data_IF_647710101284
#
_entry.id   IF_647710101284
#
_cell.length_a   1.000
_cell.length_b   1.000
_cell.length_c   1.000
_cell.angle_alpha   90.00
_cell.angle_beta   90.00
_cell.angle_gamma   90.00
#
_symmetry.space_group_name_H-M   'P 1'
#
loop_
_entity.id
_entity.type
_entity.pdbx_description
1 polymer ?
#
# COMPACT_ATOMS: atom_id res chain seq x y z
N UNK A 1 -13.82 26.51 6.64
CA UNK A 1 -13.56 25.56 6.55
C UNK A 1 -13.50 25.22 5.96
N UNK A 2 -13.09 24.44 4.57
CA UNK A 2 -13.22 24.37 3.17
C UNK A 2 -13.64 22.52 3.34
N UNK A 3 -15.07 22.23 2.76
CA UNK A 3 -15.76 20.90 2.74
C UNK A 3 -15.18 19.94 1.66
N UNK A 4 -13.93 19.48 2.43
CA UNK A 4 -13.62 18.34 1.10
C UNK A 4 -14.33 17.91 0.66
N UNK A 5 -14.77 17.90 -0.48
CA UNK A 5 -15.30 17.35 -1.64
C UNK A 5 -14.87 15.68 -1.01
N UNK A 6 -16.32 14.86 -0.80
CA UNK A 6 -16.31 13.12 -0.98
C UNK A 6 -15.23 13.04 -2.08
N UNK A 7 -15.24 13.14 -3.68
CA UNK A 7 -14.74 12.56 -4.53
C UNK A 7 -12.94 13.19 -4.79
N UNK A 8 -12.42 14.26 -4.24
CA UNK A 8 -11.32 14.54 -4.18
C UNK A 8 -10.55 13.91 -2.48
N UNK A 9 -10.97 13.35 -1.66
CA UNK A 9 -10.90 12.56 -0.43
C UNK A 9 -10.16 11.29 -1.57
N UNK A 10 -10.66 10.64 -2.20
CA UNK A 10 -10.98 9.00 -2.77
C UNK A 10 -9.53 9.39 -3.75
N UNK A 11 -9.76 10.56 -4.28
CA UNK A 11 -8.63 10.70 -5.82
C UNK A 11 -6.87 10.46 -4.87
N UNK A 12 -7.07 11.50 -3.52
CA UNK A 12 -5.76 11.52 -2.38
C UNK A 12 -5.38 10.25 -2.60
N UNK A 13 -6.35 9.56 -2.18
CA UNK A 13 -6.12 8.06 -1.13
C UNK A 13 -5.63 7.31 -2.45
N UNK A 14 -6.13 7.32 -3.67
CA UNK A 14 -6.05 6.62 -5.17
C UNK A 14 -4.53 6.79 -5.45
N UNK A 15 -4.25 8.15 -5.63
CA UNK A 15 -3.24 8.48 -6.40
C UNK A 15 -2.16 8.12 -5.06
N UNK A 16 -1.99 8.67 -3.97
CA UNK A 16 -1.31 8.11 -2.68
C UNK A 16 -0.88 6.36 -3.05
N UNK A 17 -2.21 5.86 -3.11
CA UNK A 17 -1.74 4.40 -3.13
C UNK A 17 -0.75 3.67 -4.71
N UNK A 18 -1.24 4.47 -5.86
CA UNK A 18 -0.94 4.03 -7.27
C UNK A 18 0.69 4.61 -6.76
N UNK A 19 1.29 5.67 -6.39
CA UNK A 19 2.42 6.18 -5.87
C UNK A 19 3.22 5.26 -5.39
N UNK A 20 2.52 4.60 -4.45
CA UNK A 20 3.40 3.58 -3.22
C UNK A 20 3.13 2.11 -3.72
N UNK A 21 2.31 2.04 -4.88
CA UNK A 21 2.78 0.03 -5.80
C UNK A 21 3.80 0.07 -6.80
N UNK A 22 3.88 1.69 -7.40
CA UNK A 22 4.60 1.27 -8.55
C UNK A 22 6.58 1.53 -7.96
N UNK A 23 6.63 2.43 -6.57
CA UNK A 23 7.36 2.29 -6.12
C UNK A 23 7.83 1.21 -4.83
N UNK A 24 6.81 0.27 -5.02
CA UNK A 24 6.80 -1.33 -3.91
C UNK A 24 7.46 -2.06 -5.33
N UNK A 25 7.01 -2.25 -6.31
CA UNK A 25 7.51 -2.77 -7.51
C UNK A 25 8.67 -2.72 -7.71
N UNK A 26 9.67 -1.33 -8.32
CA UNK A 26 10.33 -0.54 -8.18
C UNK A 26 11.38 -1.60 -7.30
N UNK A 27 11.49 -1.38 -6.05
CA UNK A 27 12.40 -1.74 -4.97
C UNK A 27 12.28 -3.37 -4.88
N UNK A 28 11.58 -4.18 -4.89
CA UNK A 28 10.94 -5.09 -4.80
C UNK A 28 11.87 -5.89 -6.01
N UNK A 29 11.92 -5.24 -7.25
CA UNK A 29 12.08 -5.72 -7.78
C UNK A 29 14.27 -6.11 -8.06
N UNK A 30 14.23 -4.11 -7.21
CA UNK A 30 16.34 -4.27 -7.04
C UNK A 30 16.44 -5.41 -5.78
N UNK A 31 15.21 -5.59 -4.85
CA UNK A 31 15.64 -6.79 -3.77
C UNK A 31 15.47 -8.28 -4.80
N UNK A 32 15.17 -8.22 -5.63
CA UNK A 32 15.17 -9.78 -6.24
C UNK A 32 16.09 -9.81 -7.07
N UNK A 33 17.02 -8.62 -7.85
CA UNK A 33 17.92 -8.91 -8.20
C UNK A 33 19.06 -8.82 -7.62
N UNK A 34 19.50 -8.30 -6.26
CA UNK A 34 19.93 -9.07 -5.11
C UNK A 34 20.45 -10.14 -4.19
N UNK A 35 19.13 -11.12 -4.19
CA UNK A 35 18.86 -11.81 -4.10
C UNK A 35 19.45 -12.86 -4.58
N UNK A 36 19.30 -12.39 -6.37
CA UNK A 36 20.00 -13.65 -7.15
C UNK A 36 21.35 -13.89 -7.46
N UNK A 37 21.72 -13.12 -6.41
CA UNK A 37 23.29 -13.10 -6.61
C UNK A 37 23.88 -14.56 -6.37
N UNK A 38 25.06 -15.47 -6.69
CA UNK A 38 25.50 -16.64 -6.61
C UNK A 38 26.40 -16.49 -5.01
N UNK A 39 26.89 -15.03 -4.92
CA UNK A 39 27.92 -14.61 -3.85
C UNK A 39 26.94 -14.83 -2.51
N UNK A 40 25.73 -15.00 -2.41
CA UNK A 40 24.99 -13.88 -1.05
C UNK A 40 25.50 -14.91 0.26
N UNK A 41 25.38 -14.20 0.91
CA UNK A 41 25.86 -14.73 2.33
C UNK A 41 24.24 -14.52 3.21
N UNK A 42 23.97 -15.48 4.18
CA UNK A 42 23.11 -15.54 5.23
C UNK A 42 22.90 -13.97 5.52
N UNK A 43 23.77 -13.77 6.14
CA UNK A 43 23.01 -12.46 7.01
C UNK A 43 22.76 -11.29 6.06
N UNK A 44 23.30 -11.42 4.34
CA UNK A 44 22.62 -10.48 3.51
C UNK A 44 21.50 -10.71 3.07
N UNK A 45 20.93 -12.22 2.94
CA UNK A 45 19.82 -12.80 2.45
C UNK A 45 18.56 -12.22 3.69
N UNK A 46 19.36 -12.24 4.84
CA UNK A 46 18.14 -11.73 6.12
C UNK A 46 18.27 -10.39 5.91
N UNK A 47 19.02 -9.84 5.68
CA UNK A 47 18.56 -8.18 5.76
C UNK A 47 17.81 -8.11 4.51
N UNK A 48 17.70 -8.69 2.84
CA UNK A 48 17.24 -8.54 1.90
C UNK A 48 15.31 -9.27 2.73
N UNK A 49 15.23 -9.89 2.98
CA UNK A 49 14.41 -10.27 3.52
C UNK A 49 13.58 -9.70 4.54
N UNK A 50 14.16 -8.66 5.80
CA UNK A 50 13.84 -8.17 6.42
C UNK A 50 13.39 -6.71 5.77
N UNK A 51 14.12 -6.56 4.63
CA UNK A 51 13.52 -5.20 3.46
C UNK A 51 12.70 -5.53 3.16
N UNK A 52 12.06 -6.76 2.53
CA UNK A 52 11.42 -6.71 1.51
C UNK A 52 9.81 -7.29 2.33
N UNK A 53 10.23 -7.79 3.84
CA UNK A 53 9.12 -7.50 4.63
C UNK A 53 8.32 -6.50 5.17
N UNK A 54 9.19 -5.36 5.31
CA UNK A 54 8.90 -3.80 5.36
C UNK A 54 8.31 -3.27 4.53
N UNK A 55 8.90 -3.65 3.21
CA UNK A 55 8.02 -2.75 2.23
C UNK A 55 6.33 -3.47 1.74
N UNK A 56 6.51 -5.03 1.99
CA UNK A 56 4.92 -5.31 2.10
C UNK A 56 4.42 -5.08 3.11
N UNK A 57 4.58 -4.68 3.98
CA UNK A 57 3.80 -4.82 5.51
C UNK A 57 3.23 -2.68 5.48
N UNK A 58 4.11 -2.05 4.56
CA UNK A 58 3.85 -0.82 4.17
C UNK A 58 2.35 -0.69 3.02
N UNK A 59 2.86 -1.78 2.25
CA UNK A 59 1.89 -1.69 1.40
C UNK A 59 0.46 -2.42 1.51
N UNK A 60 1.09 -3.36 2.49
CA UNK A 60 -0.73 -3.94 3.02
C UNK A 60 -1.37 -2.57 3.94
N UNK A 61 -0.71 -2.31 5.17
CA UNK A 61 -1.39 -0.92 6.07
C UNK A 61 -1.80 -0.28 4.55
N UNK A 62 -1.13 0.32 2.98
CA UNK A 62 -1.93 1.09 2.45
C UNK A 62 -3.38 0.54 1.87
N UNK A 63 -3.69 -0.73 1.61
CA UNK A 63 -4.11 -1.04 0.77
C UNK A 63 -5.38 -1.62 1.78
N UNK A 64 -5.17 -1.91 3.23
CA UNK A 64 -6.16 -1.98 4.09
C UNK A 64 -6.84 0.03 4.34
N UNK A 65 -6.09 0.52 4.46
CA UNK A 65 -6.48 2.40 4.22
C UNK A 65 -7.71 2.41 3.10
N UNK A 66 -6.80 2.26 2.23
CA UNK A 66 -8.25 2.34 0.77
C UNK A 66 -9.37 1.75 0.98
N UNK A 67 -9.23 0.19 1.34
CA UNK A 67 -10.22 -0.53 1.96
C UNK A 67 -11.38 -0.02 2.43
N UNK A 68 -10.63 0.19 4.16
CA UNK A 68 -11.44 0.87 5.40
C UNK A 68 -12.00 2.37 4.28
N UNK A 69 -11.92 3.15 3.77
CA UNK A 69 -12.45 4.31 3.35
C UNK A 69 -13.70 3.68 2.09
N UNK A 70 -13.27 3.12 1.81
CA UNK A 70 -14.42 2.42 0.23
C UNK A 70 -15.61 1.68 1.44
N UNK A 71 -15.47 0.98 2.36
CA UNK A 71 -16.32 0.50 3.13
C UNK A 71 -17.06 1.25 4.02
N UNK A 72 -16.38 2.58 4.45
CA UNK A 72 -17.24 3.31 5.10
C UNK A 72 -18.02 3.82 3.95
N UNK A 73 -18.18 4.23 2.88
CA UNK A 73 -18.55 4.89 2.06
C UNK A 73 -19.95 4.04 1.48
N UNK A 74 -19.56 2.45 1.26
CA UNK A 74 -20.79 2.00 1.35
C UNK A 74 -21.97 1.75 2.58
N UNK A 75 -21.40 1.55 3.84
CA UNK A 75 -21.63 1.45 4.84
C UNK A 75 -22.82 2.84 5.44
N UNK A 76 -21.93 3.82 5.05
CA UNK A 76 -23.10 4.99 4.89
C UNK A 76 -24.38 5.32 4.05
N UNK A 77 -23.88 4.47 2.87
CA UNK A 77 -25.03 4.43 2.33
C UNK A 77 -25.78 3.59 2.14
N UNK A 78 -25.75 2.38 2.98
CA UNK A 78 -26.48 1.32 3.61
C UNK A 78 -27.42 1.91 4.99
N UNK A 79 -26.75 2.65 5.68
CA UNK A 79 -27.58 3.36 6.86
C UNK A 79 -28.58 4.40 6.57
N UNK A 80 -28.15 5.26 5.94
CA UNK A 80 -29.24 5.88 4.72
C UNK A 80 -30.52 5.50 3.93
N UNK A 81 -30.53 4.28 3.48
CA UNK A 81 -31.35 3.44 3.03
C UNK A 81 -32.01 2.88 4.15
N UNK A 82 -32.15 2.54 5.16
CA UNK A 82 -32.72 1.95 6.27
C UNK A 82 -33.13 2.71 7.38
N UNK A 83 -32.89 4.52 7.35
CA UNK A 83 -34.02 5.52 8.26
C UNK A 83 -35.37 5.67 6.84
#
# INVERSE_FOLDING_TARGET
MAEQRPSETTRVILRSFGVMVTTYEERMAELLAQASREDLTTDEALRLAASALTLSARLTRRLREVTDHVLEIEQRLLSALQE
#
